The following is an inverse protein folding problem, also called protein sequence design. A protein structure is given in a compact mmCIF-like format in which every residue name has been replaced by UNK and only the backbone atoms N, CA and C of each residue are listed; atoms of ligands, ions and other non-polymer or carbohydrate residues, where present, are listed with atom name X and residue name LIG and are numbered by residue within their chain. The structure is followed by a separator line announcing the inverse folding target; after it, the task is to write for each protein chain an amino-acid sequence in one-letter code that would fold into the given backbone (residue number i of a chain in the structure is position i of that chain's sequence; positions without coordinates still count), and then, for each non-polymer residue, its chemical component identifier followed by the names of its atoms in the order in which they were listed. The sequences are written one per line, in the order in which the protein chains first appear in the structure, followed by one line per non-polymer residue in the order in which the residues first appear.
data_IF_070669370608
#
_entry.id   IF_070669370608
#
_cell.length_a   1.000
_cell.length_b   1.000
_cell.length_c   1.000
_cell.angle_alpha   90.00
_cell.angle_beta   90.00
_cell.angle_gamma   90.00
#
_symmetry.space_group_name_H-M   'P 1'
#
loop_
_entity.id
_entity.type
_entity.pdbx_description
1 polymer ?
#
# COMPACT_ATOMS: atom_id res chain seq x y z
N UNK A 1 47.88 -7.95 -23.71
CA UNK A 1 45.96 -7.58 -23.96
C UNK A 1 45.73 -7.65 -24.62
N UNK A 2 44.29 -8.30 -24.61
CA UNK A 2 43.89 -8.95 -25.29
C UNK A 2 43.39 -7.94 -26.89
N UNK A 3 43.50 -8.34 -28.38
CA UNK A 3 43.41 -7.35 -28.95
C UNK A 3 41.80 -7.31 -29.36
N UNK A 4 40.62 -7.93 -28.31
CA UNK A 4 39.32 -7.16 -28.20
C UNK A 4 39.06 -5.74 -27.39
N UNK A 5 39.84 -5.79 -26.64
CA UNK A 5 40.19 -4.84 -25.10
C UNK A 5 40.21 -3.33 -26.31
N UNK A 6 41.93 -3.37 -27.14
CA UNK A 6 41.99 -1.85 -27.61
C UNK A 6 41.35 -1.42 -29.02
N UNK A 7 40.42 -2.35 -29.47
CA UNK A 7 39.62 -2.23 -30.09
C UNK A 7 37.66 -2.05 -29.50
N UNK A 8 37.53 -3.22 -29.99
CA UNK A 8 35.87 -3.80 -29.56
C UNK A 8 35.56 -2.72 -28.40
N UNK A 9 36.46 -2.90 -27.02
CA UNK A 9 35.31 -1.92 -26.26
C UNK A 9 34.61 -0.75 -26.45
N UNK A 10 35.89 0.04 -26.86
CA UNK A 10 34.85 1.19 -27.84
C UNK A 10 34.38 1.46 -28.80
N UNK A 11 34.62 0.41 -29.78
CA UNK A 11 33.79 0.45 -31.08
C UNK A 11 32.51 0.67 -31.20
N UNK A 12 31.73 1.67 -31.55
CA UNK A 12 29.94 1.39 -31.76
C UNK A 12 30.12 1.46 -32.94
N UNK A 13 30.53 1.21 -34.08
CA UNK A 13 30.50 1.35 -35.59
C UNK A 13 29.31 0.05 -35.61
N UNK A 14 28.22 0.16 -36.82
CA UNK A 14 27.48 -0.93 -36.92
C UNK A 14 27.72 -2.00 -37.94
N UNK A 15 28.26 -1.28 -38.33
CA UNK A 15 29.64 -1.69 -39.71
C UNK A 15 31.42 -1.16 -39.67
N UNK A 16 31.56 -2.14 -38.99
CA UNK A 16 32.88 -2.50 -38.29
C UNK A 16 33.74 -2.82 -39.42
N UNK A 17 35.16 -2.55 -40.20
CA UNK A 17 36.19 -3.32 -40.99
C UNK A 17 37.22 -4.02 -40.55
N UNK A 18 37.15 -4.02 -38.99
CA UNK A 18 37.67 -4.72 -38.17
C UNK A 18 38.15 -6.36 -37.91
N UNK A 19 39.05 -6.96 -38.54
CA UNK A 19 39.51 -8.16 -39.20
C UNK A 19 39.14 -9.38 -38.03
N UNK A 20 39.67 -8.87 -37.17
CA UNK A 20 40.17 -9.80 -35.88
C UNK A 20 38.84 -10.28 -35.35
N UNK A 21 37.51 -9.22 -35.39
CA UNK A 21 36.36 -9.44 -34.67
C UNK A 21 35.18 -9.04 -35.25
N UNK A 22 34.21 -10.04 -36.51
CA UNK A 22 33.49 -9.34 -37.12
C UNK A 22 32.19 -8.92 -36.51
N UNK A 23 31.21 -8.55 -37.38
CA UNK A 23 30.26 -8.09 -36.61
C UNK A 23 29.53 -9.17 -37.11
N UNK A 24 28.09 -9.23 -36.30
CA UNK A 24 27.18 -9.90 -36.41
C UNK A 24 25.85 -9.22 -35.77
N UNK A 25 24.91 -9.76 -36.30
CA UNK A 25 23.37 -9.48 -36.07
C UNK A 25 22.84 -10.28 -34.27
N UNK A 26 22.37 -9.73 -33.78
CA UNK A 26 21.79 -10.48 -32.70
C UNK A 26 20.17 -11.04 -33.45
N UNK A 27 20.47 -12.31 -32.86
CA UNK A 27 18.89 -13.52 -33.50
C UNK A 27 17.61 -13.15 -33.07
N UNK A 28 17.47 -12.04 -31.94
CA UNK A 28 16.11 -11.66 -31.50
C UNK A 28 15.96 -10.28 -31.83
N UNK A 29 16.69 -9.05 -31.40
CA UNK A 29 16.87 -7.75 -32.24
C UNK A 29 17.24 -7.34 -33.34
N UNK A 30 18.17 -8.13 -33.48
CA UNK A 30 18.90 -7.59 -35.36
C UNK A 30 19.42 -6.77 -35.13
N UNK A 31 20.20 -6.01 -34.08
CA UNK A 31 21.22 -5.23 -33.76
C UNK A 31 22.58 -5.80 -34.45
N UNK A 32 22.61 -4.87 -35.37
CA UNK A 32 24.91 -5.47 -35.68
C UNK A 32 25.55 -4.62 -34.20
N UNK A 33 26.71 -6.08 -34.06
CA UNK A 33 27.92 -5.33 -33.21
C UNK A 33 28.88 -6.40 -33.39
N UNK A 34 29.86 -6.54 -33.02
CA UNK A 34 31.11 -7.09 -32.61
C UNK A 34 30.43 -8.15 -31.99
N UNK A 35 30.85 -9.99 -32.69
CA UNK A 35 30.57 -11.04 -31.96
C UNK A 35 31.04 -10.99 -30.89
N UNK A 36 32.24 -10.75 -30.01
CA UNK A 36 32.53 -10.54 -28.80
C UNK A 36 31.71 -9.56 -27.89
N UNK A 37 30.43 -9.13 -28.07
CA UNK A 37 29.60 -8.09 -27.44
C UNK A 37 28.01 -8.74 -27.48
N UNK A 38 27.73 -10.34 -28.10
CA UNK A 38 26.57 -10.88 -28.34
C UNK A 38 26.39 -11.11 -26.73
N UNK A 39 27.32 -11.90 -26.01
CA UNK A 39 26.94 -12.12 -24.71
C UNK A 39 26.55 -10.83 -24.03
N UNK A 40 27.35 -9.77 -23.98
CA UNK A 40 26.82 -8.38 -23.09
C UNK A 40 26.05 -7.86 -23.35
N UNK A 41 25.37 -8.19 -24.95
CA UNK A 41 23.92 -7.79 -25.47
C UNK A 41 22.94 -8.66 -25.00
N UNK A 42 22.94 -9.81 -24.43
CA UNK A 42 22.18 -10.60 -23.94
C UNK A 42 21.14 -9.97 -22.91
N UNK A 43 22.53 -9.73 -22.02
CA UNK A 43 21.76 -9.06 -20.91
C UNK A 43 20.75 -7.95 -20.90
N UNK A 44 21.20 -6.69 -21.90
CA UNK A 44 20.88 -5.40 -22.09
C UNK A 44 19.44 -5.87 -23.18
N UNK A 45 19.68 -6.97 -24.17
CA UNK A 45 18.51 -7.28 -25.61
C UNK A 45 16.99 -7.39 -25.09
N UNK A 46 16.20 -5.92 -25.47
CA UNK A 46 15.00 -6.00 -25.41
C UNK A 46 14.12 -7.28 -25.75
N UNK A 47 14.44 -7.91 -26.92
CA UNK A 47 13.87 -8.90 -27.86
C UNK A 47 14.02 -10.34 -27.10
N UNK A 48 14.93 -10.53 -26.04
CA UNK A 48 15.26 -11.77 -25.75
C UNK A 48 14.62 -12.42 -24.62
N UNK A 49 13.65 -13.08 -24.57
CA UNK A 49 12.99 -14.28 -23.37
C UNK A 49 13.67 -14.07 -22.19
N UNK A 50 13.02 -14.04 -21.25
CA UNK A 50 13.73 -13.72 -19.53
C UNK A 50 12.82 -14.62 -18.97
N UNK A 51 13.36 -15.26 -17.62
CA UNK A 51 12.15 -15.88 -16.81
C UNK A 51 11.55 -14.69 -16.12
N UNK A 52 10.55 -14.58 -15.40
CA UNK A 52 9.80 -13.54 -14.65
C UNK A 52 10.64 -13.26 -13.67
N UNK A 53 10.38 -12.40 -13.07
CA UNK A 53 11.23 -11.91 -11.65
C UNK A 53 10.62 -12.96 -10.76
N UNK A 54 9.44 -13.07 -11.12
CA UNK A 54 8.60 -13.62 -9.94
C UNK A 54 8.96 -15.05 -9.97
N UNK A 55 9.51 -15.73 -10.92
CA UNK A 55 9.90 -17.25 -11.26
C UNK A 55 10.24 -17.92 -9.81
N UNK A 56 11.05 -17.68 -8.88
CA UNK A 56 11.41 -17.79 -7.49
C UNK A 56 9.82 -17.71 -6.65
N UNK A 57 9.13 -17.20 -6.83
CA UNK A 57 7.65 -17.60 -6.24
C UNK A 57 6.64 -18.30 -7.30
N UNK A 58 7.17 -18.79 -8.27
CA UNK A 58 6.53 -19.80 -8.75
C UNK A 58 5.72 -19.00 -10.10
N UNK A 59 5.86 -17.92 -10.36
CA UNK A 59 5.96 -17.54 -11.86
C UNK A 59 6.63 -18.86 -13.19
N UNK A 60 5.73 -19.47 -14.12
CA UNK A 60 6.44 -20.40 -14.87
C UNK A 60 6.62 -19.77 -16.32
N UNK A 61 6.39 -18.60 -15.92
CA UNK A 61 6.24 -18.22 -17.50
C UNK A 61 7.72 -17.21 -17.94
N UNK A 62 8.09 -17.72 -19.14
CA UNK A 62 9.31 -16.71 -19.35
C UNK A 62 8.96 -16.20 -20.56
N UNK A 63 9.14 -14.56 -20.30
CA UNK A 63 8.30 -12.93 -21.32
C UNK A 63 9.71 -12.64 -22.09
N UNK A 64 9.43 -12.28 -22.89
CA UNK A 64 10.33 -10.99 -23.79
C UNK A 64 10.71 -10.23 -22.77
N UNK A 65 11.97 -9.43 -22.19
CA UNK A 65 12.19 -8.62 -21.72
C UNK A 65 11.17 -6.93 -22.18
N UNK A 66 10.97 -6.69 -22.69
CA UNK A 66 10.12 -4.99 -23.11
C UNK A 66 8.52 -5.69 -23.11
N UNK A 67 7.88 -7.25 -23.13
CA UNK A 67 6.89 -6.92 -22.44
C UNK A 67 6.37 -7.72 -20.96
N UNK A 68 7.75 -7.65 -19.93
CA UNK A 68 7.71 -7.96 -18.61
C UNK A 68 7.10 -7.17 -18.17
N UNK A 69 7.35 -5.62 -18.28
CA UNK A 69 6.07 -4.38 -17.43
C UNK A 69 4.63 -4.88 -17.80
N UNK A 70 4.43 -5.33 -18.77
CA UNK A 70 2.97 -5.60 -19.05
C UNK A 70 2.65 -6.67 -18.34
N UNK A 71 3.10 -8.66 -18.00
CA UNK A 71 3.01 -9.30 -18.14
C UNK A 71 3.09 -8.84 -16.28
N UNK A 72 4.27 -8.05 -15.46
CA UNK A 72 3.73 -8.06 -14.14
C UNK A 72 1.96 -7.57 -13.39
N UNK A 73 1.67 -6.69 -14.43
CA UNK A 73 0.76 -6.58 -13.96
C UNK A 73 -0.53 -7.52 -13.67
N UNK A 74 -0.11 -8.41 -14.44
CA UNK A 74 -1.30 -9.74 -14.76
C UNK A 74 -0.57 -11.28 -13.81
N UNK A 75 0.44 -11.00 -13.35
CA UNK A 75 1.46 -11.82 -12.87
C UNK A 75 0.87 -12.93 -12.41
N UNK A 76 0.75 -14.29 -12.28
CA UNK A 76 -0.58 -15.08 -11.34
C UNK A 76 0.73 -15.15 -10.22
N UNK A 77 2.21 -14.93 -10.22
CA UNK A 77 2.74 -14.82 -8.65
C UNK A 77 3.64 -13.74 -8.55
N UNK A 78 2.91 -12.47 -9.17
CA UNK A 78 2.74 -10.77 -8.58
C UNK A 78 1.78 -10.80 -7.35
N UNK A 79 0.90 -11.64 -6.79
CA UNK A 79 -0.22 -11.48 -5.51
C UNK A 79 1.00 -11.94 -4.75
N UNK A 80 1.21 -11.00 -3.89
CA UNK A 80 1.55 -12.01 -2.38
C UNK A 80 0.16 -11.88 -1.86
N UNK A 81 -0.23 -13.30 -1.80
CA UNK A 81 -1.79 -13.45 -1.13
C UNK A 81 -1.16 -13.66 0.34
N UNK A 82 -0.99 -12.40 1.20
CA UNK A 82 -0.98 -12.64 2.58
C UNK A 82 -1.91 -13.37 2.57
N UNK A 83 -0.71 -14.69 3.75
CA UNK A 83 -1.34 -15.89 4.49
C UNK A 83 -2.29 -15.49 5.49
N UNK A 84 -2.09 -14.00 6.03
CA UNK A 84 -2.62 -13.37 7.18
C UNK A 84 -4.26 -12.38 6.62
N UNK A 85 -4.24 -12.63 5.34
CA UNK A 85 -5.34 -12.43 4.67
C UNK A 85 -7.19 -12.35 5.31
N UNK A 86 -6.81 -13.95 5.67
CA UNK A 86 -7.85 -14.54 6.55
C UNK A 86 -7.97 -13.91 7.35
N UNK A 87 -6.52 -13.51 8.37
CA UNK A 87 -6.49 -13.17 9.61
C UNK A 87 -6.59 -11.46 9.69
N UNK A 88 -7.02 -10.91 8.49
CA UNK A 88 -7.73 -9.50 8.03
C UNK A 88 -9.88 -9.49 8.36
N UNK A 89 -9.95 -10.50 8.21
CA UNK A 89 -11.50 -11.01 8.14
C UNK A 89 -12.16 -10.30 8.85
N UNK A 90 -11.65 -9.45 10.13
CA UNK A 90 -12.13 -8.63 11.17
C UNK A 90 -12.77 -7.72 11.00
N UNK A 91 -13.74 -7.40 9.53
CA UNK A 91 -14.14 -6.55 8.83
C UNK A 91 -15.48 -6.46 9.64
N UNK A 92 -16.30 -7.47 10.01
CA UNK A 92 -17.44 -7.92 10.83
C UNK A 92 -17.88 -7.00 11.56
N UNK A 93 -18.83 -6.35 12.24
CA UNK A 93 -19.10 -5.14 13.16
C UNK A 93 -19.07 -6.11 14.17
N UNK A 94 -19.54 -7.26 14.10
CA UNK A 94 -19.50 -7.97 15.55
C UNK A 94 -18.53 -8.58 15.86
N UNK A 95 -16.98 -8.95 15.06
CA UNK A 95 -15.75 -9.06 15.38
C UNK A 95 -15.06 -7.54 15.67
N UNK A 96 -15.15 -6.80 14.96
CA UNK A 96 -14.88 -5.35 15.69
C UNK A 96 -15.47 -4.89 16.94
N UNK A 97 -16.24 -5.44 17.09
CA UNK A 97 -16.59 -4.87 18.68
C UNK A 97 -16.11 -6.33 19.69
N UNK A 98 -16.32 -7.02 19.32
CA UNK A 98 -15.24 -8.44 20.10
C UNK A 98 -14.18 -8.02 20.70
N UNK A 99 -13.09 -7.47 19.40
CA UNK A 99 -12.08 -7.11 19.90
C UNK A 99 -11.62 -6.00 20.61
N UNK A 100 -12.12 -4.84 19.99
CA UNK A 100 -12.44 -3.64 21.34
C UNK A 100 -12.68 -4.14 22.73
N UNK A 101 -13.95 -5.19 22.83
CA UNK A 101 -13.95 -5.99 24.68
C UNK A 101 -13.03 -6.38 25.16
N UNK A 102 -12.25 -6.75 24.45
CA UNK A 102 -10.70 -7.98 24.41
C UNK A 102 -9.74 -6.82 24.80
N UNK A 103 -9.53 -5.69 24.01
CA UNK A 103 -8.32 -4.87 24.11
C UNK A 103 -8.84 -3.80 25.59
N UNK A 104 -10.24 -4.12 26.08
CA UNK A 104 -10.53 -2.82 26.88
C UNK A 104 -10.58 -4.25 28.32
N UNK A 105 -10.57 -5.36 28.33
CA UNK A 105 -10.96 -6.50 29.58
C UNK A 105 -9.74 -6.83 29.92
N UNK A 106 -8.41 -6.67 28.89
CA UNK A 106 -7.12 -7.28 29.03
C UNK A 106 -7.12 -8.74 29.27
N UNK A 107 -8.05 -9.45 28.64
CA UNK A 107 -7.94 -10.75 28.81
C UNK A 107 -7.08 -11.70 27.79
N UNK A 108 -6.07 -12.20 28.68
CA UNK A 108 -5.34 -13.01 27.72
C UNK A 108 -6.28 -14.21 27.43
N UNK A 109 -6.51 -14.63 26.06
CA UNK A 109 -6.85 -15.71 25.80
C UNK A 109 -5.64 -15.76 24.50
N UNK A 110 -5.51 -17.07 23.85
CA UNK A 110 -4.65 -17.31 22.86
C UNK A 110 -5.66 -16.96 21.27
N UNK A 111 -6.00 -15.35 21.05
CA UNK A 111 -6.54 -15.25 19.45
C UNK A 111 -5.42 -15.76 18.43
N UNK A 112 -6.35 -16.67 17.42
CA UNK A 112 -5.55 -16.25 16.27
C UNK A 112 -5.62 -14.80 15.66
N UNK A 113 -6.03 -13.64 16.20
CA UNK A 113 -6.16 -12.54 15.61
C UNK A 113 -4.43 -11.85 15.94
N UNK A 114 -4.09 -10.80 14.90
CA UNK A 114 -2.68 -10.57 15.55
C UNK A 114 -2.78 -9.39 16.67
N UNK A 115 -1.86 -9.84 17.56
CA UNK A 115 -2.04 -8.93 18.63
C UNK A 115 -2.12 -7.93 18.51
N UNK A 116 -1.17 -6.75 17.49
CA UNK A 116 -1.60 -5.76 16.88
C UNK A 116 -2.42 -5.14 16.93
N UNK A 117 -3.27 -6.25 16.15
CA UNK A 117 -5.38 -5.16 16.18
C UNK A 117 -5.21 -4.94 17.57
N UNK A 118 -5.54 -5.55 18.25
CA UNK A 118 -6.04 -5.53 19.81
C UNK A 118 -5.50 -4.10 20.97
N UNK A 119 -4.13 -4.32 20.43
CA UNK A 119 -3.04 -3.55 21.26
C UNK A 119 -3.47 -1.81 20.88
N UNK A 120 -3.30 -2.19 19.44
CA UNK A 120 -4.39 -0.92 18.55
C UNK A 120 -5.59 -0.18 19.19
N UNK A 121 -6.19 -1.32 19.66
CA UNK A 121 -7.35 -0.39 20.45
C UNK A 121 -7.34 0.13 21.30
N UNK A 122 -6.28 0.21 22.25
CA UNK A 122 -5.61 0.45 23.20
C UNK A 122 -5.68 2.11 23.52
N UNK A 123 -5.30 2.89 21.91
CA UNK A 123 -4.64 4.24 21.37
C UNK A 123 -6.11 4.88 20.65
N UNK A 124 -6.28 5.85 21.28
CA UNK A 124 -7.16 6.81 20.18
C UNK A 124 -7.58 6.25 18.96
N UNK A 125 -8.35 6.58 18.22
CA UNK A 125 -8.90 6.39 17.17
C UNK A 125 -8.47 7.58 16.04
N UNK A 126 -7.87 8.59 16.21
CA UNK A 126 -6.68 9.21 15.85
C UNK A 126 -5.59 8.45 15.33
N UNK A 127 -5.09 8.40 16.17
CA UNK A 127 -4.08 7.62 16.74
C UNK A 127 -3.80 6.23 15.43
N UNK A 128 -4.85 5.50 15.49
CA UNK A 128 -5.43 4.26 14.70
C UNK A 128 -5.26 4.90 13.25
N UNK A 129 -5.86 5.87 13.15
CA UNK A 129 -6.35 6.68 11.56
C UNK A 129 -4.99 6.61 10.86
N UNK A 130 -4.28 7.86 11.44
CA UNK A 130 -2.86 8.10 11.51
C UNK A 130 -1.99 7.13 11.25
N UNK A 131 -1.85 5.66 11.53
CA UNK A 131 -1.13 4.78 11.18
C UNK A 131 -1.74 3.29 10.00
N UNK A 132 -3.07 4.01 9.96
CA UNK A 132 -3.27 3.16 8.93
C UNK A 132 -2.29 3.36 7.51
N UNK A 133 -2.02 1.53 6.95
CA UNK A 133 -1.20 1.16 5.68
C UNK A 133 -1.92 1.81 4.69
N UNK A 134 -1.42 2.42 3.67
CA UNK A 134 -1.55 3.08 2.71
C UNK A 134 -1.56 2.17 1.23
N UNK A 135 -1.03 1.29 1.43
CA UNK A 135 -0.55 0.02 0.49
C UNK A 135 -2.00 -0.53 -0.01
N UNK A 136 -3.13 -0.64 1.08
CA UNK A 136 -4.40 -1.15 0.87
C UNK A 136 -5.33 0.02 0.80
N UNK A 137 -5.42 0.46 -0.44
CA UNK A 137 -6.68 2.00 -0.61
C UNK A 137 -8.17 1.49 0.00
N UNK A 138 -8.33 0.60 -0.78
CA UNK A 138 -9.41 0.06 -0.38
C UNK A 138 -9.77 -0.22 0.54
N UNK A 139 -8.87 -1.12 1.54
CA UNK A 139 -9.12 -1.91 2.97
C UNK A 139 -8.18 -1.86 3.66
N UNK A 140 -7.75 -0.54 4.35
CA UNK A 140 -6.06 -0.20 5.12
C UNK A 140 -6.24 -0.72 6.10
N UNK A 141 -5.23 -2.02 6.50
CA UNK A 141 -5.39 -2.36 7.52
C UNK A 141 -5.20 -1.54 8.94
N UNK A 142 -5.54 -1.66 10.24
CA UNK A 142 -5.34 -1.05 11.44
C UNK A 142 -4.30 -1.61 11.46
N UNK A 143 -3.39 -1.01 12.71
CA UNK A 143 -2.45 -0.83 12.28
C UNK A 143 -1.45 -1.97 12.73
N UNK A 144 -0.22 -1.93 11.11
CA UNK A 144 0.47 -3.68 11.51
C UNK A 144 1.52 -3.30 11.83
N UNK A 145 2.11 -2.31 12.73
CA UNK A 145 3.27 -1.29 13.16
C UNK A 145 2.95 -1.65 14.67
N UNK A 146 4.01 -1.99 15.75
CA UNK A 146 3.97 -1.89 17.03
C UNK A 146 4.15 -0.61 17.21
N UNK A 147 3.64 -0.39 18.19
CA UNK A 147 3.11 0.91 18.98
C UNK A 147 4.32 0.70 20.08
N UNK A 148 5.48 1.60 20.04
CA UNK A 148 6.45 1.62 20.77
C UNK A 148 6.00 3.20 21.58
N UNK A 149 6.37 3.11 22.72
CA UNK A 149 6.23 4.04 23.62
C UNK A 149 7.95 4.79 23.61
N UNK A 150 7.98 5.89 22.80
CA UNK A 150 9.44 6.15 23.07
C UNK A 150 10.27 6.28 21.71
N UNK A 151 10.76 7.72 21.37
CA UNK A 151 11.36 8.09 19.81
C UNK A 151 10.78 7.11 18.56
N UNK A 152 10.00 7.44 17.86
CA UNK A 152 9.75 7.29 16.63
C UNK A 152 10.54 7.19 15.54
N UNK A 153 10.95 5.99 14.92
CA UNK A 153 11.94 6.60 13.62
C UNK A 153 10.82 6.93 12.39
N UNK A 154 9.50 7.10 12.74
CA UNK A 154 8.55 7.73 12.35
C UNK A 154 7.85 9.45 12.63
N UNK A 155 8.66 9.42 13.43
CA UNK A 155 8.28 10.96 13.80
C UNK A 155 7.01 11.65 14.78
N UNK A 156 5.93 10.37 14.65
CA UNK A 156 4.61 10.55 15.08
C UNK A 156 4.84 10.10 16.63
N UNK A 157 4.57 11.64 17.71
CA UNK A 157 4.35 11.53 18.59
C UNK A 157 3.15 10.78 18.75
N UNK A 158 2.88 9.82 19.96
CA UNK A 158 1.70 9.21 20.36
C UNK A 158 1.30 9.75 21.84
N UNK A 159 0.07 10.36 21.63
CA UNK A 159 -1.02 10.10 22.88
C UNK A 159 -0.64 8.91 23.69
N UNK A 160 -0.34 8.87 25.15
CA UNK A 160 -0.51 8.16 25.70
C UNK A 160 -1.57 6.75 25.79
N UNK A 161 -1.62 5.35 26.09
CA UNK A 161 -2.47 4.48 26.14
C UNK A 161 -3.66 4.97 26.84
N UNK A 162 -4.79 5.01 26.58
CA UNK A 162 -5.86 5.56 26.74
C UNK A 162 -5.78 5.16 28.09
N UNK A 163 -5.86 5.23 29.87
CA UNK A 163 -6.73 4.95 30.80
C UNK A 163 -8.15 4.44 30.86
N UNK A 164 -8.24 3.28 31.44
CA UNK A 164 -9.71 2.73 31.92
C UNK A 164 -10.62 3.30 31.10
N UNK A 165 -11.15 3.26 30.10
CA UNK A 165 -12.60 3.69 29.38
C UNK A 165 -13.66 2.27 29.95
N UNK A 166 -14.34 2.57 30.60
CA UNK A 166 -16.05 1.70 31.51
C UNK A 166 -15.88 1.13 29.95
N UNK A 167 -16.35 -0.42 30.07
CA UNK A 167 -16.38 -0.96 29.18
C UNK A 167 -17.78 -1.04 28.37
N UNK A 168 -18.54 -0.17 29.19
CA UNK A 168 -20.16 -0.02 28.51
C UNK A 168 -19.78 1.40 27.32
N UNK A 169 -18.50 2.49 27.32
CA UNK A 169 -18.72 3.24 26.35
C UNK A 169 -17.69 3.14 25.22
N UNK A 170 -18.76 2.72 23.64
CA UNK A 170 -18.28 2.76 22.79
C UNK A 170 -17.57 3.60 21.96
N UNK A 171 -16.39 4.06 21.73
CA UNK A 171 -15.78 4.89 20.96
C UNK A 171 -16.59 5.58 19.82
N UNK A 172 -17.83 4.69 19.02
CA UNK A 172 -18.77 4.78 18.14
C UNK A 172 -19.77 5.52 18.44
N UNK A 173 -20.31 5.62 20.04
CA UNK A 173 -21.50 6.36 20.76
C UNK A 173 -20.78 8.38 20.76
N UNK A 174 -19.34 8.02 21.17
CA UNK A 174 -18.86 9.58 21.20
C UNK A 174 -18.53 10.13 19.64
N UNK A 175 -18.37 9.19 18.58
CA UNK A 175 -18.98 10.18 17.15
C UNK A 175 -20.05 10.73 16.94
N UNK A 176 -20.82 9.56 17.31
CA UNK A 176 -22.70 9.94 17.04
C UNK A 176 -22.48 11.12 18.26
N UNK A 177 -22.60 10.90 19.51
CA UNK A 177 -22.57 12.60 20.11
C UNK A 177 -21.98 13.31 19.49
N UNK A 178 -20.61 13.67 19.29
CA UNK A 178 -20.24 14.56 18.41
C UNK A 178 -20.67 15.18 17.21
N UNK A 179 -21.06 14.31 16.12
CA UNK A 179 -22.05 14.06 14.64
C UNK A 179 -23.43 14.88 15.58
N UNK A 180 -23.87 14.59 16.79
CA UNK A 180 -25.33 15.04 16.59
C UNK A 180 -24.97 16.46 17.53
N UNK A 181 -23.79 17.18 18.44
CA UNK A 181 -23.51 18.11 18.74
C UNK A 181 -23.34 19.18 17.94
N UNK A 182 -22.79 18.72 16.51
CA UNK A 182 -22.27 19.49 15.41
C UNK A 182 -23.68 19.97 14.52
N UNK A 183 -24.48 19.22 14.80
CA UNK A 183 -26.06 18.82 14.24
C UNK A 183 -26.95 19.73 14.68
N UNK A 184 -26.61 19.42 16.11
CA UNK A 184 -27.54 20.62 17.16
C UNK A 184 -26.74 21.59 17.18
N UNK A 185 -25.45 22.38 16.87
CA UNK A 185 -25.00 23.64 17.05
C UNK A 185 -25.80 24.31 15.19
N UNK A 186 -25.23 23.57 14.13
CA UNK A 186 -25.85 23.78 13.00
C UNK A 186 -27.53 24.23 12.90
N UNK A 187 -27.98 23.46 13.46
CA UNK A 187 -29.53 23.46 13.70
C UNK A 187 -29.86 24.84 14.93
N UNK A 188 -29.04 25.13 15.38
CA UNK A 188 -29.32 26.17 16.66
C UNK A 188 -28.80 27.84 15.41
N UNK A 189 -27.90 27.48 15.09
CA UNK A 189 -27.70 28.63 13.13
C UNK A 189 -28.91 28.71 12.99
N UNK A 190 -29.31 28.66 12.43
CA UNK A 190 -30.87 28.63 11.64
C UNK A 190 -31.68 28.13 12.86
N UNK A 191 -31.81 28.12 13.64
CA UNK A 191 -32.58 28.35 14.56
C UNK A 191 -34.06 28.91 13.92
N UNK A 192 -34.06 30.12 13.58
CA UNK A 192 -34.55 31.64 13.32
C UNK A 192 -35.03 31.70 12.07
N UNK A 193 -34.65 30.46 10.67
CA UNK A 193 -34.52 30.80 9.74
C UNK A 193 -35.74 29.53 9.28
N UNK A 194 -37.07 30.30 8.94
CA UNK A 194 -38.44 30.62 8.22
C UNK A 194 -38.30 28.79 7.51
N UNK A 195 -37.60 28.85 6.40
CA UNK A 195 -37.52 27.93 5.53
C UNK A 195 -36.84 26.96 5.97
N UNK A 196 -35.58 26.64 7.39
CA UNK A 196 -35.28 25.29 7.60
C UNK A 196 -36.50 24.92 8.52
N UNK A 197 -37.57 25.98 9.21
CA UNK A 197 -38.48 25.40 10.18
C UNK A 197 -39.61 24.74 9.55
N UNK A 198 -39.81 25.07 8.13
CA UNK A 198 -40.85 24.77 7.04
C UNK A 198 -40.66 23.44 6.21
N UNK A 199 -39.17 23.55 5.42
CA UNK A 199 -38.87 22.37 4.71
C UNK A 199 -37.30 22.23 4.56
N UNK A 200 -36.99 21.50 5.78
CA UNK A 200 -35.73 21.06 6.31
C UNK A 200 -34.84 20.34 5.16
N UNK A 201 -35.48 19.24 4.03
CA UNK A 201 -34.43 19.34 3.20
C UNK A 201 -34.09 20.16 1.86
N UNK A 202 -35.26 21.28 1.78
CA UNK A 202 -35.21 22.12 0.68
C UNK A 202 -33.45 22.97 0.97
N UNK A 203 -32.41 22.72 -0.11
CA UNK A 203 -31.47 23.70 -0.47
C UNK A 203 -31.67 25.22 -0.64
N UNK A 204 -31.23 26.04 0.50
CA UNK A 204 -31.42 27.74 0.66
C UNK A 204 -30.78 28.09 0.75
N UNK A 205 -29.87 29.49 0.81
CA UNK A 205 -28.99 30.42 1.21
C UNK A 205 -29.19 30.85 2.06
N UNK A 206 -28.64 30.72 2.91
CA UNK A 206 -28.34 31.35 4.37
C UNK A 206 -27.55 32.63 4.32
N UNK A 207 -27.87 33.99 3.83
CA UNK A 207 -26.75 34.94 4.06
C UNK A 207 -26.40 35.10 5.51
N UNK A 208 -25.76 34.97 6.15
CA UNK A 208 -24.78 35.35 7.13
C UNK A 208 -24.24 36.86 6.94
N UNK A 209 -25.97 37.49 7.87
CA UNK A 209 -25.35 39.11 7.80
C UNK A 209 -24.33 39.07 9.16
N UNK A 210 -23.88 40.74 8.75
CA UNK A 210 -23.22 41.20 9.24
C UNK A 210 -23.05 41.15 11.03
#
# INVERSE_FOLDING_TARGET
ESIHYSHCSSCHLISCPFPSCPTSECPRCYLRMHECKQEDHAEICKMVSIPCVNTSFGCPFSVRRDRLSHHLIFCPASVIVCSNERERACLDKAAKKELKLIAKRRIERDYECPKLIIDGYTYSRGDRTRRRDRIHIHEPLLPLRPIVDGDSVDGLVTNSPVDQQDATVDSSDDEKKEEDAKMAKKRAIFANCYMCQVAPATQHFHTLGR
#
